data_IF_743426009023
#
_entry.id   IF_743426009023
#
_cell.length_a   1.000
_cell.length_b   1.000
_cell.length_c   1.000
_cell.angle_alpha   90.00
_cell.angle_beta   90.00
_cell.angle_gamma   90.00
#
_symmetry.space_group_name_H-M   'P 1'
#
loop_
_entity.id
_entity.type
_entity.pdbx_description
1 polymer ?
#
# COMPACT_ATOMS: atom_id res chain seq x y z
N UNK A 1 -51.26 -6.31 -46.15
CA UNK A 1 -50.69 -6.12 -44.76
C UNK A 1 -49.58 -7.62 -44.70
N UNK A 2 -48.38 -7.29 -44.81
CA UNK A 2 -47.42 -7.90 -44.63
C UNK A 2 -47.45 -8.43 -42.64
N UNK A 3 -47.23 -9.80 -42.69
CA UNK A 3 -47.80 -10.18 -40.80
C UNK A 3 -46.29 -9.63 -40.32
N UNK A 4 -45.59 -9.79 -40.56
CA UNK A 4 -44.63 -8.95 -39.80
C UNK A 4 -44.55 -7.45 -39.51
N UNK A 5 -45.10 -6.56 -40.27
CA UNK A 5 -45.55 -5.20 -40.54
C UNK A 5 -46.23 -4.90 -39.58
N UNK A 6 -45.40 -3.86 -37.98
CA UNK A 6 -46.08 -2.87 -37.31
C UNK A 6 -45.49 -1.62 -37.57
N UNK A 7 -46.88 -0.85 -37.57
CA UNK A 7 -46.29 0.74 -37.46
C UNK A 7 -46.02 1.27 -36.26
N UNK A 8 -46.57 0.67 -35.30
CA UNK A 8 -45.80 0.59 -33.98
C UNK A 8 -44.07 0.65 -33.50
N UNK A 9 -43.76 -0.15 -34.78
CA UNK A 9 -42.40 -1.24 -34.35
C UNK A 9 -41.45 -0.08 -35.24
N UNK A 10 -42.23 0.52 -36.00
CA UNK A 10 -41.12 1.35 -36.79
C UNK A 10 -40.09 2.64 -36.18
N UNK A 11 -38.82 2.30 -36.37
CA UNK A 11 -37.87 3.36 -35.13
C UNK A 11 -38.42 4.79 -36.19
N UNK A 12 -37.31 5.78 -34.72
CA UNK A 12 -37.72 7.13 -35.32
C UNK A 12 -36.22 7.20 -35.99
N UNK A 13 -36.09 6.69 -36.88
CA UNK A 13 -35.24 6.59 -38.33
C UNK A 13 -35.80 6.56 -39.49
N UNK A 14 -37.34 5.92 -39.43
CA UNK A 14 -38.19 5.29 -40.46
C UNK A 14 -38.17 4.05 -40.77
N UNK A 15 -37.00 3.08 -40.25
CA UNK A 15 -36.64 2.15 -40.30
C UNK A 15 -37.89 0.78 -39.89
N UNK A 16 -38.07 -0.12 -39.90
CA UNK A 16 -38.37 -1.79 -39.20
C UNK A 16 -37.99 -2.71 -39.97
N UNK A 17 -37.53 -3.30 -38.32
CA UNK A 17 -37.01 -4.92 -38.44
C UNK A 17 -37.90 -5.62 -39.57
N UNK A 18 -37.54 -6.22 -40.63
CA UNK A 18 -38.11 -7.63 -41.18
C UNK A 18 -37.62 -8.98 -40.92
N UNK A 19 -38.17 -9.72 -39.83
CA UNK A 19 -37.41 -10.99 -39.58
C UNK A 19 -37.43 -11.50 -41.04
N UNK A 20 -36.34 -12.52 -41.11
CA UNK A 20 -36.54 -13.38 -42.09
C UNK A 20 -37.22 -14.91 -41.74
N UNK A 21 -38.13 -15.15 -42.22
CA UNK A 21 -38.83 -16.04 -41.75
C UNK A 21 -37.65 -17.85 -41.55
N UNK A 22 -37.46 -18.27 -40.43
CA UNK A 22 -36.37 -19.52 -40.85
C UNK A 22 -37.36 -20.52 -40.02
N UNK A 23 -36.85 -21.85 -40.91
CA UNK A 23 -37.44 -23.20 -40.24
C UNK A 23 -36.87 -23.25 -38.74
N UNK A 24 -37.81 -23.53 -37.68
CA UNK A 24 -37.16 -23.99 -36.17
C UNK A 24 -36.47 -25.35 -36.73
N UNK A 25 -36.18 -26.31 -37.22
CA UNK A 25 -35.83 -27.26 -37.24
C UNK A 25 -34.01 -26.95 -38.16
N UNK A 26 -34.07 -26.07 -38.71
CA UNK A 26 -32.44 -25.79 -38.62
C UNK A 26 -31.74 -24.58 -38.30
N UNK A 27 -32.54 -24.06 -37.18
CA UNK A 27 -31.52 -23.16 -36.18
C UNK A 27 -30.43 -24.12 -35.09
N UNK A 28 -29.67 -24.39 -35.29
CA UNK A 28 -28.28 -25.17 -34.52
C UNK A 28 -27.86 -23.87 -33.11
N UNK A 29 -28.06 -23.79 -32.66
CA UNK A 29 -27.16 -22.90 -31.73
C UNK A 29 -26.79 -24.07 -30.41
N UNK A 30 -25.25 -23.37 -30.17
CA UNK A 30 -24.22 -24.16 -29.07
C UNK A 30 -24.97 -23.28 -27.78
N UNK A 31 -25.13 -23.82 -26.49
CA UNK A 31 -25.34 -23.46 -25.47
C UNK A 31 -24.56 -23.98 -24.49
N UNK A 32 -23.70 -23.58 -23.50
CA UNK A 32 -23.29 -24.14 -22.22
C UNK A 32 -24.05 -23.78 -21.22
N UNK A 33 -24.62 -24.91 -20.21
CA UNK A 33 -25.42 -24.34 -19.02
C UNK A 33 -24.65 -25.26 -17.95
N UNK A 34 -24.03 -24.19 -17.14
CA UNK A 34 -23.67 -24.17 -15.66
C UNK A 34 -24.53 -24.40 -14.80
N UNK A 35 -23.89 -25.61 -13.79
CA UNK A 35 -25.21 -25.52 -12.32
C UNK A 35 -24.35 -25.99 -11.44
N UNK A 36 -24.15 -24.93 -10.58
CA UNK A 36 -23.05 -24.86 -9.51
C UNK A 36 -23.97 -25.45 -7.95
N UNK A 37 -23.65 -25.86 -7.03
CA UNK A 37 -24.03 -26.10 -5.74
C UNK A 37 -23.54 -24.80 -5.16
N UNK A 38 -24.42 -23.84 -4.40
CA UNK A 38 -23.90 -22.68 -3.74
C UNK A 38 -22.86 -23.19 -2.70
N UNK A 39 -21.72 -22.62 -2.61
CA UNK A 39 -20.89 -23.13 -1.31
C UNK A 39 -21.21 -22.18 -0.23
N UNK A 40 -21.37 -22.73 1.03
CA UNK A 40 -21.96 -21.99 2.42
C UNK A 40 -21.03 -20.65 2.48
N UNK A 41 -21.70 -19.65 2.79
CA UNK A 41 -21.33 -18.63 2.98
C UNK A 41 -20.61 -18.45 4.83
N UNK A 42 -20.83 -18.74 5.45
CA UNK A 42 -19.96 -19.25 6.84
C UNK A 42 -18.59 -20.02 6.99
N UNK A 43 -18.66 -20.82 6.05
CA UNK A 43 -17.35 -21.96 5.72
C UNK A 43 -16.79 -20.73 5.24
N UNK A 44 -17.05 -20.26 3.50
CA UNK A 44 -15.96 -19.25 3.33
C UNK A 44 -15.37 -17.77 4.06
N UNK A 45 -16.28 -17.50 4.59
CA UNK A 45 -16.43 -15.94 5.28
C UNK A 45 -16.48 -14.45 4.26
N UNK A 46 -16.78 -15.07 3.62
CA UNK A 46 -17.13 -14.03 2.18
C UNK A 46 -18.14 -14.45 1.25
N UNK A 47 -19.36 -13.48 0.80
CA UNK A 47 -20.52 -13.37 0.18
C UNK A 47 -19.88 -14.09 -1.15
N UNK A 48 -20.53 -15.31 -1.66
CA UNK A 48 -20.14 -15.92 -2.85
C UNK A 48 -21.39 -16.02 -3.84
N UNK A 49 -22.22 -14.89 -3.93
CA UNK A 49 -22.65 -14.06 -4.94
C UNK A 49 -22.19 -13.13 -5.15
N UNK A 50 -20.78 -12.84 -4.96
CA UNK A 50 -19.99 -11.64 -5.49
C UNK A 50 -18.33 -12.16 -5.76
N UNK A 51 -18.60 -13.69 -5.80
CA UNK A 51 -17.59 -13.92 -6.62
C UNK A 51 -17.77 -14.29 -8.23
N UNK A 52 -16.78 -14.49 -9.47
CA UNK A 52 -16.63 -15.19 -10.19
C UNK A 52 -17.63 -16.28 -10.32
N UNK A 53 -18.95 -17.17 -11.01
CA UNK A 53 -19.04 -18.39 -10.94
C UNK A 53 -18.25 -19.28 -11.19
N UNK A 54 -16.69 -19.42 -11.96
CA UNK A 54 -15.86 -20.14 -12.54
C UNK A 54 -14.70 -20.00 -11.06
N UNK A 55 -14.78 -19.03 -9.65
CA UNK A 55 -13.80 -18.66 -8.97
C UNK A 55 -12.40 -18.45 -9.46
N UNK A 56 -12.45 -17.51 -10.50
CA UNK A 56 -11.60 -16.95 -11.38
C UNK A 56 -11.32 -15.05 -11.11
N UNK A 57 -10.41 -15.11 -10.54
CA UNK A 57 -10.76 -13.24 -10.44
C UNK A 57 -9.42 -12.64 -11.86
N UNK A 58 -10.19 -11.47 -12.21
CA UNK A 58 -8.90 -11.11 -12.72
C UNK A 58 -7.65 -10.46 -12.43
N UNK A 59 -6.68 -10.97 -12.46
CA UNK A 59 -5.70 -10.08 -11.75
C UNK A 59 -5.29 -8.64 -12.28
N UNK A 60 -5.35 -8.56 -13.52
CA UNK A 60 -5.10 -7.06 -14.32
C UNK A 60 -7.08 -6.90 -15.02
N UNK A 61 -7.12 -5.53 -14.83
CA UNK A 61 -8.04 -4.44 -15.14
C UNK A 61 -7.32 -3.18 -15.95
N UNK A 62 -8.40 -2.83 -17.02
CA UNK A 62 -8.21 -1.49 -17.73
C UNK A 62 -8.34 -0.24 -16.80
N UNK A 63 -7.03 0.81 -16.80
CA UNK A 63 -6.93 1.26 -15.93
C UNK A 63 -6.07 1.27 -14.37
N UNK A 64 -5.45 -0.13 -14.15
CA UNK A 64 -4.86 -0.95 -13.14
C UNK A 64 -3.50 -0.69 -13.64
N UNK A 65 -2.81 -0.62 -12.91
CA UNK A 65 -0.99 -0.72 -12.99
C UNK A 65 -0.88 -2.29 -13.06
N UNK A 66 0.23 -3.01 -13.92
CA UNK A 66 1.23 -3.43 -14.16
C UNK A 66 2.73 -3.30 -14.01
N UNK A 67 3.04 -4.38 -12.98
CA UNK A 67 4.66 -4.40 -12.72
C UNK A 67 5.36 -5.59 -13.66
N UNK A 68 5.71 -5.04 -14.99
CA UNK A 68 6.80 -6.30 -15.55
C UNK A 68 8.34 -6.28 -15.03
N UNK A 69 8.78 -7.39 -14.71
CA UNK A 69 9.79 -6.90 -14.10
C UNK A 69 10.86 -8.49 -14.05
N UNK A 70 12.32 -8.15 -14.39
CA UNK A 70 12.79 -9.88 -14.24
C UNK A 70 14.35 -9.15 -13.33
N UNK A 71 14.58 -10.23 -12.50
CA UNK A 71 15.73 -10.34 -12.06
C UNK A 71 16.82 -11.04 -12.22
N UNK A 72 17.94 -10.71 -12.07
CA UNK A 72 18.96 -11.54 -12.66
C UNK A 72 20.10 -11.56 -11.42
N UNK A 73 20.95 -12.12 -11.63
CA UNK A 73 22.49 -11.76 -10.70
C UNK A 73 24.03 -12.57 -10.95
N UNK A 74 24.51 -11.34 -10.06
CA UNK A 74 26.26 -11.83 -10.69
C UNK A 74 26.39 -12.22 -9.61
N UNK A 75 27.01 -13.42 -9.25
CA UNK A 75 28.25 -13.72 -8.10
C UNK A 75 29.43 -13.45 -8.86
N UNK A 76 30.23 -12.69 -7.65
CA UNK A 76 31.59 -12.25 -7.57
C UNK A 76 32.46 -12.36 -6.32
N UNK A 77 33.34 -12.94 -6.38
CA UNK A 77 34.13 -12.26 -4.54
C UNK A 77 35.03 -10.86 -5.17
N UNK A 78 34.30 -10.36 -3.83
CA UNK A 78 34.82 -8.64 -4.03
C UNK A 78 35.52 -8.17 -3.17
N UNK A 79 36.37 -7.11 -3.39
CA UNK A 79 37.43 -6.18 -2.45
C UNK A 79 36.73 -4.98 -2.21
N UNK A 80 37.41 -4.31 -1.61
CA UNK A 80 37.44 -2.65 -1.27
C UNK A 80 37.48 -2.00 -2.34
N UNK A 81 36.49 -1.02 -3.00
CA UNK A 81 37.02 -0.20 -3.93
C UNK A 81 36.40 -1.31 -5.11
N UNK A 82 36.29 -2.52 -5.52
CA UNK A 82 35.87 -2.87 -6.66
C UNK A 82 34.47 -2.52 -7.27
N UNK A 83 34.34 -1.87 -8.23
CA UNK A 83 33.05 -1.72 -8.98
C UNK A 83 32.75 -3.35 -10.16
N UNK A 84 31.29 -3.95 -10.18
CA UNK A 84 30.56 -4.80 -10.58
C UNK A 84 30.02 -4.52 -11.22
N UNK A 85 29.73 -4.62 -12.61
CA UNK A 85 28.58 -4.30 -13.88
C UNK A 85 27.72 -5.34 -13.85
N UNK A 86 26.54 -4.94 -13.41
CA UNK A 86 25.49 -5.62 -13.77
C UNK A 86 24.63 -6.42 -15.10
N UNK A 87 25.43 -5.90 -16.13
CA UNK A 87 25.64 -6.05 -17.75
C UNK A 87 24.45 -5.33 -17.97
N UNK A 88 23.76 -5.10 -17.19
CA UNK A 88 22.11 -3.79 -17.29
C UNK A 88 22.18 -2.51 -16.68
N UNK A 89 21.42 -1.24 -17.86
CA UNK A 89 21.30 -0.22 -17.11
C UNK A 89 19.67 0.08 -16.69
N UNK A 90 19.76 1.43 -15.66
CA UNK A 90 18.25 1.56 -14.99
C UNK A 90 17.66 0.46 -14.17
N UNK A 91 18.39 -0.31 -13.55
CA UNK A 91 17.74 -0.99 -12.79
C UNK A 91 16.99 -0.20 -11.98
N UNK A 92 15.65 -0.93 -11.79
CA UNK A 92 15.23 -0.62 -10.58
C UNK A 92 15.31 -0.98 -8.73
N UNK A 93 16.12 -2.16 -8.79
CA UNK A 93 16.56 -2.49 -7.03
C UNK A 93 18.25 -2.83 -7.62
N UNK A 94 18.99 -3.30 -6.02
CA UNK A 94 20.19 -4.15 -6.53
C UNK A 94 19.94 -4.34 -5.21
N UNK A 95 20.14 -5.89 -4.56
CA UNK A 95 20.39 -6.23 -3.41
C UNK A 95 21.54 -7.55 -3.32
N UNK A 96 22.49 -7.13 -2.43
CA UNK A 96 23.39 -8.04 -2.15
C UNK A 96 23.28 -8.80 -1.17
N UNK A 97 23.86 -10.39 -1.53
CA UNK A 97 23.47 -11.30 -0.84
C UNK A 97 24.71 -12.26 -0.37
N UNK A 98 25.49 -12.23 1.07
CA UNK A 98 26.34 -13.36 0.77
C UNK A 98 26.09 -15.06 1.04
N UNK A 99 27.50 -15.55 1.20
CA UNK A 99 27.17 -16.67 0.55
C UNK A 99 26.54 -18.05 1.73
N UNK A 100 25.94 -17.45 2.52
CA UNK A 100 25.19 -17.46 3.56
C UNK A 100 23.62 -17.27 3.52
N UNK A 101 23.85 -16.85 2.24
CA UNK A 101 22.01 -16.66 1.93
C UNK A 101 21.81 -15.17 2.68
N UNK A 102 22.27 -14.21 3.40
CA UNK A 102 21.97 -13.54 4.21
C UNK A 102 22.31 -11.52 3.55
N UNK A 103 20.96 -10.91 3.62
CA UNK A 103 21.26 -9.93 3.54
C UNK A 103 22.25 -8.75 3.54
N UNK A 104 23.07 -8.31 2.74
CA UNK A 104 24.17 -7.56 3.26
C UNK A 104 23.59 -6.08 2.69
N UNK A 105 23.23 -5.05 4.29
CA UNK A 105 22.71 -3.46 3.83
C UNK A 105 23.71 -2.57 4.06
N UNK A 106 24.90 -2.85 4.32
CA UNK A 106 25.85 -1.82 4.29
C UNK A 106 27.54 -1.89 3.66
N UNK A 107 27.81 -1.29 3.26
CA UNK A 107 30.03 -1.59 2.90
C UNK A 107 29.46 -1.69 1.31
N UNK A 108 28.44 -1.45 0.61
CA UNK A 108 28.43 -0.72 -0.55
C UNK A 108 27.33 0.14 -1.38
N UNK A 109 27.47 0.74 -2.24
CA UNK A 109 26.27 1.53 -2.88
C UNK A 109 26.42 0.84 -4.40
N UNK A 110 25.19 1.46 -5.13
CA UNK A 110 24.61 1.02 -6.08
C UNK A 110 24.35 2.43 -7.12
N UNK A 111 24.73 2.49 -8.23
CA UNK A 111 24.59 3.29 -9.19
C UNK A 111 23.39 2.71 -9.76
N UNK A 112 22.04 3.04 -9.71
CA UNK A 112 21.10 2.00 -10.65
C UNK A 112 21.14 2.57 -11.92
N UNK A 113 21.50 3.79 -12.43
CA UNK A 113 20.80 4.75 -14.26
C UNK A 113 22.02 3.71 -14.51
N UNK A 114 23.39 3.33 -14.13
CA UNK A 114 24.52 3.22 -14.93
C UNK A 114 24.30 1.67 -15.08
N UNK A 115 24.13 0.70 -13.60
CA UNK A 115 23.92 -0.38 -13.27
C UNK A 115 25.30 -1.13 -12.65
N UNK A 116 25.84 -0.37 -12.05
CA UNK A 116 26.72 -0.58 -11.74
C UNK A 116 26.69 -0.49 -9.72
N UNK A 117 27.78 -1.47 -9.15
CA UNK A 117 27.54 -1.58 -7.06
C UNK A 117 29.18 -1.61 -7.49
N UNK A 118 29.57 -0.55 -6.20
CA UNK A 118 30.55 -0.34 -6.00
C UNK A 118 30.45 -0.51 -4.54
N UNK A 119 31.66 -1.76 -4.46
CA UNK A 119 31.94 -1.99 -2.85
C UNK A 119 32.92 -1.26 -1.96
N UNK A 120 32.55 -0.52 -1.02
CA UNK A 120 33.50 0.56 -0.20
C UNK A 120 33.81 -0.24 1.10
N UNK A 121 33.49 -1.18 1.95
CA UNK A 121 33.85 -2.13 3.21
C UNK A 121 32.96 -3.07 2.74
N UNK A 122 33.79 -4.46 2.39
CA UNK A 122 33.97 -5.61 2.71
C UNK A 122 33.73 -6.47 4.21
N UNK A 123 34.02 -5.96 4.96
CA UNK A 123 34.44 -6.29 6.63
C UNK A 123 33.06 -7.13 6.92
N UNK A 124 33.55 -8.38 7.15
CA UNK A 124 32.40 -9.28 7.88
C UNK A 124 31.32 -9.98 6.59
N UNK A 125 31.62 -9.96 5.47
CA UNK A 125 30.38 -10.59 3.95
C UNK A 125 31.43 -11.94 3.87
N UNK A 126 30.10 -12.87 4.17
CA UNK A 126 30.28 -13.71 3.70
C UNK A 126 30.93 -13.86 2.46
N UNK A 127 31.66 -15.08 1.83
CA UNK A 127 31.95 -14.68 -0.11
C UNK A 127 31.75 -16.14 -0.07
N UNK A 128 31.50 -16.29 -1.71
CA UNK A 128 31.13 -15.30 -2.61
C UNK A 128 30.06 -14.54 -2.56
N UNK A 129 29.30 -13.16 -2.57
CA UNK A 129 28.34 -12.26 -2.71
C UNK A 129 27.73 -12.59 -4.17
N UNK A 130 26.32 -12.85 -4.15
CA UNK A 130 25.64 -12.91 -4.98
C UNK A 130 24.72 -11.25 -5.35
N UNK A 131 25.08 -10.44 -6.32
CA UNK A 131 24.15 -9.55 -6.49
C UNK A 131 22.88 -9.37 -7.47
N UNK A 132 21.99 -9.64 -6.86
CA UNK A 132 21.16 -9.60 -7.34
C UNK A 132 20.47 -8.10 -7.66
N UNK A 133 20.19 -8.14 -9.28
CA UNK A 133 19.79 -6.66 -9.75
C UNK A 133 18.55 -7.06 -10.80
N UNK A 134 17.36 -6.18 -10.42
CA UNK A 134 16.16 -5.89 -11.22
C UNK A 134 16.43 -4.85 -12.15
N UNK A 135 15.62 -5.30 -13.29
CA UNK A 135 15.17 -4.33 -14.28
C UNK A 135 13.34 -4.53 -14.17
N UNK A 136 13.03 -3.34 -14.34
CA UNK A 136 11.13 -3.41 -14.48
C UNK A 136 10.82 -1.72 -15.22
N UNK A 137 9.71 -2.00 -15.17
CA UNK A 137 8.55 -0.78 -15.92
C UNK A 137 7.19 -1.23 -15.10
N UNK A 138 6.46 -0.07 -14.37
CA UNK A 138 5.61 0.04 -13.58
C UNK A 138 5.16 0.67 -14.85
N UNK A 139 3.86 0.02 -15.71
CA UNK A 139 2.81 0.80 -16.61
C UNK A 139 1.63 -0.15 -16.50
N UNK A 140 0.69 1.46 -17.09
CA UNK A 140 -0.80 1.13 -16.97
C UNK A 140 -1.52 0.42 -18.05
N UNK A 141 -2.35 -0.20 -17.49
CA UNK A 141 -2.85 -1.04 -18.47
C UNK A 141 -4.17 -0.77 -19.32
N UNK A 142 -4.19 -0.71 -20.57
CA UNK A 142 -5.02 0.09 -21.44
C UNK A 142 -6.13 -0.81 -21.65
N UNK A 143 -5.76 -2.35 -21.59
CA UNK A 143 -6.47 -3.34 -22.37
C UNK A 143 -6.27 -4.49 -22.39
N UNK A 144 -7.13 -5.68 -21.64
CA UNK A 144 -7.18 -6.78 -21.61
C UNK A 144 -8.09 -7.66 -21.70
N UNK A 145 -7.13 -8.79 -22.77
CA UNK A 145 -7.83 -9.80 -23.48
C UNK A 145 -8.15 -10.59 -22.71
N UNK A 146 -9.27 -11.61 -23.34
CA UNK A 146 -9.45 -13.20 -22.41
C UNK A 146 -8.04 -14.18 -22.72
N UNK A 147 -7.86 -13.61 -23.66
CA UNK A 147 -6.58 -14.90 -24.09
C UNK A 147 -5.19 -14.26 -23.60
N UNK A 148 -5.37 -13.33 -22.44
CA UNK A 148 -4.17 -13.37 -21.76
C UNK A 148 -3.13 -12.21 -22.26
N UNK A 149 -3.58 -11.68 -23.21
CA UNK A 149 -2.72 -10.27 -24.11
C UNK A 149 -3.20 -9.03 -23.12
N UNK A 150 -2.35 -8.02 -22.61
CA UNK A 150 -2.14 -6.91 -22.27
C UNK A 150 -1.94 -6.09 -23.27
N UNK A 151 -2.40 -4.68 -22.98
CA UNK A 151 -1.77 -3.39 -23.75
C UNK A 151 -1.76 -2.67 -22.53
N UNK A 152 -0.10 -1.48 -22.76
CA UNK A 152 -0.16 -0.87 -22.08
C UNK A 152 0.00 0.64 -22.60
N UNK A 153 -0.64 1.58 -22.01
CA UNK A 153 -0.69 2.58 -22.12
C UNK A 153 0.40 3.71 -22.40
N UNK A 154 1.66 2.85 -22.35
CA UNK A 154 3.05 3.57 -22.72
C UNK A 154 4.20 2.04 -23.47
N UNK A 155 4.98 2.47 -23.96
CA UNK A 155 6.00 0.95 -24.53
C UNK A 155 6.68 1.24 -23.16
N UNK A 156 6.93 0.07 -22.92
CA UNK A 156 7.92 -0.84 -21.79
C UNK A 156 9.36 -0.45 -22.26
N UNK A 157 10.43 -0.18 -20.98
CA UNK A 157 11.87 0.93 -21.65
C UNK A 157 12.98 -0.34 -21.28
N UNK A 158 12.23 -1.93 -21.62
CA UNK A 158 13.02 -2.39 -21.34
C UNK A 158 13.09 -4.03 -22.59
N UNK A 159 13.83 -4.79 -23.06
CA UNK A 159 13.50 -6.30 -23.70
C UNK A 159 13.60 -7.17 -22.34
N UNK A 160 12.90 -8.10 -22.02
CA UNK A 160 12.71 -8.70 -20.68
C UNK A 160 12.72 -10.12 -21.43
N UNK A 161 13.93 -10.62 -20.96
CA UNK A 161 14.42 -12.10 -21.27
C UNK A 161 12.82 -12.90 -20.56
N UNK A 162 12.91 -13.98 -21.58
CA UNK A 162 12.04 -15.35 -21.47
C UNK A 162 12.90 -16.57 -21.50
N UNK A 163 12.44 -17.58 -20.16
CA UNK A 163 12.12 -17.85 -19.57
C UNK A 163 12.39 -16.72 -18.27
N UNK A 164 12.02 -16.31 -17.16
CA UNK A 164 12.41 -15.15 -15.71
C UNK A 164 11.88 -13.71 -15.80
N UNK A 165 10.79 -13.70 -16.96
CA UNK A 165 10.12 -12.38 -16.27
C UNK A 165 8.71 -12.58 -15.77
N UNK A 166 8.97 -11.91 -15.02
CA UNK A 166 7.02 -11.69 -14.40
C UNK A 166 6.29 -10.63 -14.65
N UNK A 167 5.10 -10.46 -14.69
CA UNK A 167 4.30 -9.52 -14.38
C UNK A 167 3.27 -9.47 -13.12
N UNK A 168 3.29 -8.69 -12.82
CA UNK A 168 2.53 -8.61 -11.48
C UNK A 168 0.99 -7.25 -11.32
N UNK A 169 -0.18 -7.79 -10.65
CA UNK A 169 -1.10 -6.62 -10.80
C UNK A 169 0.44 -5.75 -9.03
N UNK A 170 -0.63 -4.33 -9.03
CA UNK A 170 -0.30 -3.52 -8.18
C UNK A 170 -0.80 -2.75 -7.47
N UNK A 171 -1.07 -2.97 -6.45
CA UNK A 171 -2.38 -2.01 -5.35
C UNK A 171 -1.60 -0.93 -5.20
N UNK A 172 -1.83 0.58 -5.60
CA UNK A 172 -1.72 2.28 -5.46
C UNK A 172 -2.43 2.36 -3.96
N UNK A 173 -1.42 2.66 -2.79
CA UNK A 173 -1.34 3.49 -2.12
C UNK A 173 -1.12 5.08 -2.70
N UNK A 174 -2.12 5.73 -2.25
CA UNK A 174 -2.01 7.18 -2.84
C UNK A 174 -1.05 7.81 -1.40
N UNK A 175 -0.98 9.19 -1.60
CA UNK A 175 -0.17 10.08 -1.08
C UNK A 175 0.12 9.56 0.62
N UNK A 176 1.13 9.06 1.02
CA UNK A 176 0.92 8.87 2.64
C UNK A 176 1.92 9.48 3.00
N UNK A 177 1.42 10.55 3.84
CA UNK A 177 2.06 11.59 4.60
C UNK A 177 1.56 11.20 6.09
N UNK A 178 2.65 11.39 7.21
CA UNK A 178 2.00 11.81 8.66
C UNK A 178 1.61 13.45 8.75
N UNK A 179 0.61 13.60 9.12
CA UNK A 179 0.16 14.80 9.80
C UNK A 179 -0.69 14.38 10.80
N UNK A 180 -0.65 15.89 11.51
CA UNK A 180 -2.03 16.35 12.90
C UNK A 180 -3.24 16.71 11.46
N UNK A 181 -4.15 16.03 11.78
CA UNK A 181 -5.48 16.37 10.95
C UNK A 181 -6.55 16.84 12.09
N UNK A 182 -6.65 16.94 13.23
CA UNK A 182 -7.35 17.68 14.14
C UNK A 182 -6.63 17.92 15.61
N UNK A 183 -6.46 19.24 15.71
CA UNK A 183 -6.12 20.10 17.32
C UNK A 183 -7.00 20.91 17.75
N UNK A 184 -7.64 20.66 18.98
CA UNK A 184 -8.37 21.76 20.22
C UNK A 184 -7.97 21.28 21.34
N UNK A 185 -8.26 22.69 22.23
CA UNK A 185 -7.92 22.03 23.58
C UNK A 185 -9.25 22.01 24.32
N UNK A 186 -9.51 21.45 25.23
CA UNK A 186 -11.18 21.07 25.93
C UNK A 186 -10.62 21.09 27.42
N UNK A 187 -11.93 21.75 28.44
CA UNK A 187 -11.98 21.71 29.47
C UNK A 187 -11.94 20.30 30.16
N UNK A 188 -12.96 19.15 29.66
CA UNK A 188 -12.92 17.98 30.35
C UNK A 188 -13.21 17.00 29.57
N UNK A 189 -12.57 15.43 29.55
CA UNK A 189 -12.97 14.38 28.57
C UNK A 189 -12.88 13.65 29.67
N UNK A 190 -14.14 12.70 29.22
CA UNK A 190 -14.44 11.44 30.26
C UNK A 190 -13.56 10.55 29.95
N UNK A 191 -12.52 10.15 29.88
CA UNK A 191 -11.50 9.13 28.97
C UNK A 191 -11.95 8.01 28.16
N UNK A 192 -13.03 8.57 27.53
CA UNK A 192 -13.79 7.03 26.49
C UNK A 192 -14.09 7.91 25.34
N UNK A 193 -14.20 9.07 25.09
CA UNK A 193 -15.27 9.71 23.85
C UNK A 193 -13.68 10.66 23.39
N UNK A 194 -13.32 9.69 22.16
CA UNK A 194 -12.23 10.50 21.32
C UNK A 194 -12.88 11.22 19.89
N UNK A 195 -13.68 11.92 19.94
CA UNK A 195 -14.24 12.67 19.50
C UNK A 195 -13.65 13.79 18.62
N UNK A 196 -13.63 14.15 17.05
CA UNK A 196 -13.02 15.05 16.29
C UNK A 196 -13.57 16.57 16.41
N UNK A 197 -13.89 16.82 17.43
CA UNK A 197 -14.66 18.31 17.93
C UNK A 197 -14.62 18.22 19.59
N UNK A 198 -14.94 19.69 19.54
CA UNK A 198 -14.92 19.81 21.14
C UNK A 198 -15.97 19.07 21.71
N UNK A 199 -16.54 18.66 22.81
CA UNK A 199 -17.38 18.05 23.56
C UNK A 199 -17.73 18.83 24.86
N UNK A 200 -18.44 19.43 25.37
CA UNK A 200 -18.41 20.28 26.17
C UNK A 200 -18.07 22.10 26.03
N UNK A 201 -17.20 22.34 26.78
CA UNK A 201 -16.25 23.32 27.14
C UNK A 201 -14.98 23.59 26.39
N UNK A 202 -14.76 24.12 26.06
CA UNK A 202 -13.44 25.05 25.32
C UNK A 202 -12.13 25.06 26.57
N UNK A 203 -10.95 24.68 26.81
CA UNK A 203 -10.31 24.94 28.16
C UNK A 203 -10.01 26.17 27.69
N UNK A 204 -9.74 26.95 29.12
CA UNK A 204 -9.09 28.57 29.15
C UNK A 204 -7.78 28.29 28.95
N UNK A 205 -6.90 27.42 28.75
CA UNK A 205 -5.83 27.80 28.53
C UNK A 205 -6.32 27.04 26.54
N UNK A 206 -4.90 27.29 26.01
CA UNK A 206 -4.80 27.24 24.47
C UNK A 206 -3.94 27.09 24.05
N UNK A 207 -2.83 25.76 23.28
CA UNK A 207 -1.79 25.40 22.88
C UNK A 207 -1.44 26.44 21.72
N UNK A 208 -0.43 27.31 21.40
CA UNK A 208 -0.19 27.95 20.20
C UNK A 208 0.46 26.95 19.12
N UNK A 209 -0.38 26.40 18.36
CA UNK A 209 0.09 25.42 17.55
C UNK A 209 0.38 26.52 16.09
N UNK A 210 0.60 27.94 15.91
CA UNK A 210 0.71 28.73 15.16
C UNK A 210 2.26 28.90 14.95
N UNK A 211 3.06 28.97 16.57
CA UNK A 211 4.39 29.37 16.53
C UNK A 211 5.03 27.49 17.51
N UNK A 212 4.58 26.73 17.76
CA UNK A 212 4.84 25.39 18.10
C UNK A 212 3.91 24.25 17.20
N UNK A 213 3.78 24.36 16.19
CA UNK A 213 2.70 23.15 15.75
C UNK A 213 3.64 22.08 16.12
N UNK A 214 2.65 20.90 15.99
CA UNK A 214 2.50 19.55 16.49
C UNK A 214 4.16 19.02 15.38
N UNK A 215 5.08 18.62 15.78
CA UNK A 215 5.85 17.91 14.80
C UNK A 215 5.36 16.34 14.61
N UNK A 216 5.50 15.56 13.75
CA UNK A 216 5.25 13.76 13.25
C UNK A 216 6.27 13.75 11.91
N UNK A 217 6.48 12.55 12.19
CA UNK A 217 7.38 11.78 11.08
C UNK A 217 6.54 10.91 10.42
N UNK A 218 6.75 9.85 9.16
CA UNK A 218 6.52 9.10 8.40
C UNK A 218 7.26 7.76 9.29
N UNK A 219 8.29 7.82 9.72
CA UNK A 219 9.02 6.60 10.66
C UNK A 219 7.86 6.68 11.93
N UNK A 220 7.70 7.49 12.92
CA UNK A 220 6.90 7.67 14.08
C UNK A 220 5.61 7.96 14.22
N UNK A 221 5.16 8.25 13.29
CA UNK A 221 3.32 9.14 13.48
C UNK A 221 2.76 7.39 13.53
N UNK A 222 1.58 7.23 13.68
CA UNK A 222 0.58 6.40 13.32
C UNK A 222 -0.55 6.94 13.13
N UNK A 223 -1.48 6.26 12.74
CA UNK A 223 -3.06 6.99 12.71
C UNK A 223 -3.59 6.47 14.19
N UNK A 224 -3.82 7.48 14.95
CA UNK A 224 -3.97 7.97 16.33
C UNK A 224 -4.75 8.72 17.03
N UNK A 225 -5.63 8.72 17.52
CA UNK A 225 -5.91 10.05 18.91
C UNK A 225 -5.46 10.30 20.28
N UNK A 226 -5.31 11.60 20.38
CA UNK A 226 -4.54 11.67 21.45
C UNK A 226 -5.31 12.82 22.70
N UNK A 227 -4.67 12.69 23.32
CA UNK A 227 -5.74 13.45 24.48
C UNK A 227 -4.34 13.38 25.79
N UNK A 228 -3.90 15.10 25.75
CA UNK A 228 -3.02 15.21 26.49
C UNK A 228 -3.76 15.87 27.98
N UNK A 229 -3.63 14.81 28.88
CA UNK A 229 -4.41 15.00 29.81
C UNK A 229 -4.06 15.67 30.91
N UNK A 230 -4.35 17.33 31.59
CA UNK A 230 -3.51 17.52 32.71
C UNK A 230 -3.92 17.19 34.21
N UNK A 231 -2.85 17.02 35.14
CA UNK A 231 -2.94 15.97 36.28
C UNK A 231 -2.82 17.24 37.51
N UNK A 232 -2.07 18.46 36.55
CA UNK A 232 -2.44 19.69 37.62
C UNK A 232 -2.28 20.68 36.32
N UNK A 233 -1.64 22.02 36.52
CA UNK A 233 -1.79 23.18 35.95
C UNK A 233 -0.42 23.15 35.04
N UNK A 234 0.45 22.30 35.22
CA UNK A 234 1.96 22.18 34.23
C UNK A 234 2.23 20.78 34.01
N UNK A 235 1.39 19.71 34.39
CA UNK A 235 1.90 18.23 34.14
C UNK A 235 0.42 17.56 33.25
N UNK A 236 1.42 16.89 32.21
CA UNK A 236 -0.41 16.17 31.61
C UNK A 236 0.56 14.76 31.54
N UNK A 237 -0.68 14.13 31.09
CA UNK A 237 -0.43 12.53 30.48
C UNK A 237 -0.66 12.43 29.16
N UNK A 238 -0.05 11.57 28.70
CA UNK A 238 -0.34 10.93 26.66
C UNK A 238 -0.94 9.76 27.07
N UNK A 239 -1.82 10.27 26.56
CA UNK A 239 -2.59 9.34 26.49
C UNK A 239 -3.39 8.84 24.68
N UNK A 240 -3.20 7.62 23.92
CA UNK A 240 -3.82 7.30 22.54
C UNK A 240 -5.02 6.42 22.90
N UNK A 241 -5.67 6.71 21.86
CA UNK A 241 -6.52 5.53 21.82
C UNK A 241 -6.98 4.37 22.19
N UNK A 242 -5.85 3.93 21.30
CA UNK A 242 -5.33 2.03 21.41
C UNK A 242 -4.00 2.01 22.24
N UNK A 243 -3.10 2.89 22.32
CA UNK A 243 -1.54 2.91 23.12
C UNK A 243 -2.02 3.14 24.63
N UNK A 244 -3.47 3.74 24.70
CA UNK A 244 -3.04 4.15 26.13
C UNK A 244 -2.48 4.93 26.64
N UNK A 245 -2.40 5.56 28.20
CA UNK A 245 -1.06 5.70 28.62
C UNK A 245 0.54 5.57 28.24
N UNK A 246 0.92 6.24 27.34
CA UNK A 246 2.43 6.17 27.22
C UNK A 246 3.62 7.18 27.50
N UNK A 247 2.93 8.26 28.75
CA UNK A 247 3.92 8.90 29.16
C UNK A 247 3.45 10.16 30.06
N UNK A 248 4.04 10.46 31.39
CA UNK A 248 3.65 11.37 31.68
C UNK A 248 4.40 12.89 31.40
N UNK A 249 4.46 13.92 30.93
CA UNK A 249 5.49 15.18 31.16
C UNK A 249 4.78 16.88 31.71
N UNK A 250 5.95 17.58 31.60
CA UNK A 250 5.43 18.61 31.90
C UNK A 250 5.23 19.70 30.46
N UNK A 251 4.50 21.08 30.71
CA UNK A 251 4.59 22.33 29.67
C UNK A 251 5.97 22.92 29.32
N UNK A 252 7.00 22.68 30.28
CA UNK A 252 8.00 23.09 30.39
C UNK A 252 9.22 22.63 29.57
N UNK A 253 9.10 21.75 28.92
CA UNK A 253 9.74 20.64 28.18
C UNK A 253 8.95 20.36 26.83
N UNK A 254 9.99 20.11 25.72
CA UNK A 254 9.67 19.05 24.46
C UNK A 254 9.58 17.91 25.05
N UNK A 255 7.57 17.70 24.84
CA UNK A 255 7.62 16.17 24.69
C UNK A 255 7.53 14.88 23.59
N UNK A 256 8.01 14.28 23.76
CA UNK A 256 8.47 13.31 22.12
C UNK A 256 8.08 11.58 22.71
N UNK A 257 7.04 11.48 23.42
CA UNK A 257 7.25 9.92 23.46
C UNK A 257 7.70 8.74 22.13
N UNK A 258 8.05 8.01 22.63
CA UNK A 258 9.19 6.85 22.03
C UNK A 258 8.18 6.09 21.45
N UNK A 259 7.74 5.81 19.48
CA UNK A 259 7.27 4.65 19.10
C UNK A 259 7.79 3.17 19.53
N UNK A 260 8.00 2.17 20.07
CA UNK A 260 8.23 1.36 20.13
C UNK A 260 8.46 0.14 19.44
N UNK A 261 7.84 0.14 18.06
CA UNK A 261 7.94 -0.16 16.99
C UNK A 261 9.17 0.48 15.68
N UNK A 262 9.31 1.56 16.30
CA UNK A 262 10.60 2.03 14.78
C UNK A 262 11.69 3.22 15.47
N UNK A 263 11.44 2.89 17.30
CA UNK A 263 12.46 4.07 17.80
C UNK A 263 12.48 4.70 17.58
N UNK A 264 11.63 6.17 17.18
CA UNK A 264 10.92 7.04 16.67
C UNK A 264 10.18 8.00 17.54
N UNK A 265 9.74 9.19 17.70
CA UNK A 265 8.92 9.57 18.55
C UNK A 265 7.68 9.27 17.78
N UNK A 266 6.24 9.63 18.70
CA UNK A 266 5.02 9.38 17.46
C UNK A 266 4.65 10.83 16.85
N UNK A 267 5.06 11.76 18.19
CA UNK A 267 5.01 12.76 18.04
C UNK A 267 5.48 14.15 18.65
N UNK A 268 5.84 14.98 18.34
CA UNK A 268 6.91 16.49 19.33
C UNK A 268 5.77 17.22 19.46
N UNK A 269 5.34 17.49 20.40
CA UNK A 269 4.59 18.47 21.48
C UNK A 269 5.96 19.46 21.75
N UNK A 270 6.05 21.01 21.39
CA UNK A 270 7.58 21.95 21.86
C UNK A 270 6.98 22.84 23.03
N UNK A 271 7.56 22.65 24.09
CA UNK A 271 7.68 23.37 25.70
C UNK A 271 6.85 24.50 25.67
N UNK A 272 7.71 25.29 24.58
CA UNK A 272 6.97 26.78 24.07
C UNK A 272 5.59 27.05 23.76
N UNK A 273 4.94 26.18 23.27
CA UNK A 273 3.81 26.40 22.24
C UNK A 273 2.55 26.62 23.61
N UNK A 274 2.89 25.93 25.09
CA UNK A 274 2.54 26.02 25.80
C UNK A 274 1.75 27.24 26.75
N UNK A 275 0.56 27.91 26.71
CA UNK A 275 0.05 29.44 27.15
C UNK A 275 -0.08 28.83 28.89
N UNK A 276 -0.51 29.58 29.53
CA UNK A 276 -1.26 29.73 30.50
C UNK A 276 -2.56 29.41 30.90
N UNK A 277 -3.43 28.90 31.91
CA UNK A 277 -4.65 29.10 32.08
C UNK A 277 -4.94 27.70 31.96
N UNK A 278 -4.30 26.63 31.87
CA UNK A 278 -4.51 25.21 32.60
C UNK A 278 -4.75 24.52 33.71
N UNK A 279 -5.84 23.80 33.55
CA UNK A 279 -6.21 23.18 35.33
C UNK A 279 -5.92 21.79 34.96
N UNK A 280 -6.17 21.22 36.10
CA UNK A 280 -6.26 19.73 36.17
C UNK A 280 -7.88 18.94 35.56
N UNK A 281 -7.58 18.23 34.93
CA UNK A 281 -8.60 17.58 33.92
C UNK A 281 -8.97 18.61 32.38
N UNK A 282 -7.88 19.75 32.09
CA UNK A 282 -8.16 20.05 30.93
C UNK A 282 -7.35 19.17 30.03
N UNK A 283 -7.55 19.15 28.83
CA UNK A 283 -6.98 18.28 28.12
C UNK A 283 -6.82 19.01 26.32
N UNK A 284 -5.62 18.35 25.42
CA UNK A 284 -5.13 19.45 24.10
C UNK A 284 -5.54 17.44 24.00
N UNK A 285 -6.53 17.93 22.92
CA UNK A 285 -6.89 16.51 21.75
C UNK A 285 -6.36 17.42 20.26
N UNK A 286 -5.86 15.78 19.86
CA UNK A 286 -5.12 16.21 18.53
C UNK A 286 -5.46 14.58 17.86
N UNK A 287 -5.55 14.77 16.54
CA UNK A 287 -5.24 13.30 15.78
C UNK A 287 -3.88 13.17 14.97
N UNK A 288 -3.37 12.03 14.90
CA UNK A 288 -2.54 12.10 13.80
C UNK A 288 -2.48 11.35 12.96
N UNK A 289 -2.48 10.84 11.78
CA UNK A 289 -2.66 10.04 10.52
C UNK A 289 -1.57 9.90 10.20
N UNK A 290 -1.08 8.39 10.43
CA UNK A 290 0.36 7.61 10.17
C UNK A 290 0.50 7.95 8.35
N UNK A 291 2.01 7.51 8.10
CA UNK A 291 2.29 6.84 6.61
C UNK A 291 1.92 5.98 6.59
N UNK A 292 1.10 4.92 7.44
CA UNK A 292 1.19 3.42 7.05
C UNK A 292 -0.51 3.51 6.18
N UNK A 293 -0.28 2.65 4.99
CA UNK A 293 -0.84 1.75 4.27
C UNK A 293 -1.43 0.12 4.46
N UNK A 294 -2.03 -0.04 5.25
CA UNK A 294 -2.25 -1.11 5.56
C UNK A 294 -3.02 -2.03 4.80
N UNK A 295 -2.20 -3.56 4.22
CA UNK A 295 -2.92 -4.32 3.58
C UNK A 295 -3.06 -5.67 4.26
N UNK A 296 -3.99 -6.30 3.64
CA UNK A 296 -4.64 -7.74 4.02
C UNK A 296 -3.72 -8.40 2.60
N UNK A 297 -3.23 -9.24 3.00
CA UNK A 297 -2.99 -10.82 2.22
C UNK A 297 -3.32 -11.70 2.26
N UNK A 298 -4.62 -12.44 1.70
CA UNK A 298 -5.02 -13.63 2.04
C UNK A 298 -4.70 -14.75 0.44
N UNK A 299 -3.98 -16.25 1.42
CA UNK A 299 -3.44 -16.88 0.18
C UNK A 299 -4.78 -17.53 0.25
N UNK A 300 -5.26 -18.07 -1.10
CA UNK A 300 -6.72 -18.95 -1.68
C UNK A 300 -5.48 -19.94 -2.33
N UNK A 301 -5.69 -21.45 -2.18
CA UNK A 301 -5.56 -22.64 -2.78
C UNK A 301 -6.22 -23.29 -3.37
N UNK A 302 -6.36 -23.90 -4.60
CA UNK A 302 -7.19 -24.33 -5.64
C UNK A 302 -7.42 -25.50 -4.67
N UNK A 303 -9.12 -26.16 -4.88
CA UNK A 303 -8.99 -27.71 -4.59
C UNK A 303 -8.21 -28.89 -5.03
N UNK A 304 -7.54 -29.34 -4.89
CA UNK A 304 -6.67 -30.21 -5.71
C UNK A 304 -5.40 -31.52 -5.43
N UNK A 305 -4.97 -32.18 -5.88
CA UNK A 305 -4.17 -33.04 -5.30
C UNK A 305 -2.88 -31.99 -5.13
N UNK A 306 -2.07 -32.21 -4.04
CA UNK A 306 -1.24 -31.79 -3.31
C UNK A 306 0.23 -32.13 -4.42
N UNK A 307 0.53 -30.73 -5.37
CA UNK A 307 0.74 -30.77 -6.60
C UNK A 307 2.34 -29.77 -6.43
N UNK A 308 2.86 -29.30 -5.05
CA UNK A 308 4.00 -27.97 -5.19
C UNK A 308 3.95 -28.45 -3.90
N UNK A 309 5.38 -28.84 -3.49
CA UNK A 309 5.90 -29.14 -2.34
C UNK A 309 6.51 -27.42 -1.16
N UNK A 310 6.64 -26.65 -2.27
CA UNK A 310 7.09 -25.36 -1.94
C UNK A 310 6.45 -24.12 -2.67
N UNK A 311 5.57 -23.40 -2.19
CA UNK A 311 5.07 -21.92 -2.71
C UNK A 311 6.30 -20.91 -2.09
N UNK A 312 6.24 -19.73 -3.26
CA UNK A 312 6.96 -18.43 -2.53
C UNK A 312 6.48 -17.56 -3.33
N UNK A 313 5.93 -16.51 -2.64
CA UNK A 313 5.47 -15.09 -3.20
C UNK A 313 6.77 -13.92 -2.69
N UNK A 314 7.12 -12.92 -2.93
CA UNK A 314 7.66 -11.60 -2.22
C UNK A 314 6.91 -10.22 -2.27
N UNK A 315 6.31 -9.45 -1.99
CA UNK A 315 5.38 -8.23 -1.37
C UNK A 315 6.65 -7.02 -1.78
N UNK A 316 6.96 -6.15 -2.42
CA UNK A 316 7.41 -5.27 -2.83
C UNK A 316 6.86 -4.02 -2.51
N UNK A 317 6.75 -3.56 -1.20
CA UNK A 317 6.57 -1.52 -1.50
C UNK A 317 7.33 -0.84 -2.06
N UNK A 318 6.58 -0.05 -2.85
CA UNK A 318 7.18 1.11 -3.83
C UNK A 318 6.53 2.33 -2.82
N UNK A 319 7.28 3.18 -2.85
CA UNK A 319 6.85 4.64 -2.95
C UNK A 319 7.57 5.24 -4.03
N UNK A 320 7.09 6.29 -4.48
CA UNK A 320 7.81 7.69 -4.81
C UNK A 320 9.05 8.39 -4.11
N UNK A 321 10.18 8.20 -4.80
CA UNK A 321 10.84 8.92 -4.43
C UNK A 321 11.11 10.40 -4.77
N UNK A 322 10.29 11.47 -4.37
CA UNK A 322 10.64 12.76 -4.84
C UNK A 322 12.23 12.95 -4.62
N UNK A 323 12.73 12.68 -5.87
CA UNK A 323 14.24 13.62 -5.70
C UNK A 323 14.04 14.89 -5.68
N UNK A 324 14.30 15.24 -4.19
CA UNK A 324 15.52 16.48 -4.48
C UNK A 324 16.40 16.91 -5.29
#
# INVERSE_FOLDING_TARGET
TQVWYSAANVGTDGKVFKPAPVFANTIRFNAVGFTYLPLDADILGLDPVRLPQDGKVSIFRPGGFAVLGHTASVTATVSNGQVVNCARVRLSRVRVIGADGQVINTGYSADLEAGKVTFTSVSGYVQPVTIEHRIEDMVQVSDVQINGQLAFTRQVTHTYPFPGSFISSALVGQDLKARVSVLFDQATWDAVTYADTVVGSVAPGTYNDILAPLAVTNKGAVTEKWALRFTNTTTFDVIGEHVGTISSATIATDTSPLNPATGSPYFTIRGIGWGSGWAVGNVLRFNTVGALFPVWIVRTIQQGPESVINDKFTILVRGDVDRP
#
